data_IF_106755250564
#
_entry.id   IF_106755250564
#
_cell.length_a   1.000
_cell.length_b   1.000
_cell.length_c   1.000
_cell.angle_alpha   90.00
_cell.angle_beta   90.00
_cell.angle_gamma   90.00
#
_symmetry.space_group_name_H-M   'P 1'
#
loop_
_entity.id
_entity.type
_entity.pdbx_description
1 polymer ?
#
# COMPACT_ATOMS: atom_id res chain seq x y z
N UNK A 1 13.28 -32.64 32.84
CA UNK A 1 12.22 -33.01 31.61
C UNK A 1 11.15 -32.22 31.26
N UNK A 2 11.21 -30.90 31.10
CA UNK A 2 9.92 -30.03 31.23
C UNK A 2 10.32 -28.90 30.12
N UNK A 3 10.76 -29.17 29.04
CA UNK A 3 10.74 -27.93 28.58
C UNK A 3 10.49 -27.97 26.99
N UNK A 4 10.60 -29.31 27.06
CA UNK A 4 9.73 -30.08 25.21
C UNK A 4 8.83 -30.07 25.05
N UNK A 5 7.67 -29.45 25.82
CA UNK A 5 6.66 -28.90 25.17
C UNK A 5 6.14 -27.69 24.70
N UNK A 6 7.01 -26.73 25.55
CA UNK A 6 6.89 -25.08 24.98
C UNK A 6 7.60 -25.01 23.73
N UNK A 7 8.78 -25.88 23.17
CA UNK A 7 9.35 -25.48 21.67
C UNK A 7 8.66 -26.41 20.70
N UNK A 8 8.10 -27.41 20.60
CA UNK A 8 7.21 -28.06 20.19
C UNK A 8 5.76 -26.65 19.67
N UNK A 9 5.44 -26.20 20.76
CA UNK A 9 4.12 -25.37 20.62
C UNK A 9 4.62 -23.92 19.95
N UNK A 10 5.44 -23.46 20.51
CA UNK A 10 6.06 -21.94 19.47
C UNK A 10 6.53 -22.30 18.07
N UNK A 11 6.98 -23.56 18.03
CA UNK A 11 7.45 -24.19 16.56
C UNK A 11 6.23 -24.26 15.39
N UNK A 12 5.09 -24.48 15.74
CA UNK A 12 4.17 -24.58 15.48
C UNK A 12 3.08 -23.45 14.94
N UNK A 13 3.53 -22.45 15.71
CA UNK A 13 2.88 -20.88 15.68
C UNK A 13 4.10 -20.43 14.85
N UNK A 14 5.34 -20.21 14.81
CA UNK A 14 6.01 -19.26 14.10
C UNK A 14 6.27 -20.34 12.66
N UNK A 15 5.48 -19.67 11.76
CA UNK A 15 5.64 -19.61 10.39
C UNK A 15 7.03 -19.39 9.80
N UNK A 16 7.50 -20.97 9.14
CA UNK A 16 9.02 -20.85 8.46
C UNK A 16 9.91 -19.66 8.16
N UNK A 17 8.62 -18.59 7.51
CA UNK A 17 9.65 -17.20 7.03
C UNK A 17 9.71 -15.96 7.79
N UNK A 18 10.86 -15.64 7.94
CA UNK A 18 11.03 -14.44 9.00
C UNK A 18 9.80 -13.36 8.67
N UNK A 19 9.07 -12.86 9.21
CA UNK A 19 8.26 -11.55 8.89
C UNK A 19 8.66 -10.55 8.54
N UNK A 20 8.56 -10.21 7.53
CA UNK A 20 8.97 -8.44 6.57
C UNK A 20 8.30 -7.73 7.38
N UNK A 21 7.82 -7.86 8.59
CA UNK A 21 7.30 -6.80 9.74
C UNK A 21 8.12 -5.85 10.11
N UNK A 22 9.32 -5.97 10.22
CA UNK A 22 10.69 -4.71 10.37
C UNK A 22 10.46 -4.27 9.37
N UNK A 23 10.96 -4.58 8.13
CA UNK A 23 11.13 -3.53 6.97
C UNK A 23 9.97 -3.43 6.76
N UNK A 24 8.83 -3.48 6.94
CA UNK A 24 7.69 -2.56 6.78
C UNK A 24 7.58 -1.74 7.62
N UNK A 25 7.99 -1.74 8.77
CA UNK A 25 7.90 -1.04 9.65
C UNK A 25 9.20 0.50 9.55
N UNK A 26 10.12 -0.20 9.15
CA UNK A 26 11.77 1.05 8.63
C UNK A 26 11.21 1.72 7.35
N UNK A 27 10.37 0.79 6.57
CA UNK A 27 9.48 1.66 5.11
C UNK A 27 8.62 2.75 5.39
N UNK A 28 7.87 2.37 6.23
CA UNK A 28 6.45 3.18 7.07
C UNK A 28 7.57 4.70 7.72
N UNK A 29 8.35 4.26 8.38
CA UNK A 29 9.43 5.26 9.15
C UNK A 29 10.17 6.22 8.24
N UNK A 30 10.78 5.74 7.17
CA UNK A 30 11.68 6.42 6.59
C UNK A 30 10.48 7.04 5.46
N UNK A 31 9.57 7.25 5.10
CA UNK A 31 8.86 7.17 4.08
C UNK A 31 7.51 8.22 4.55
N UNK A 32 7.52 8.08 5.68
CA UNK A 32 6.16 8.61 6.72
C UNK A 32 5.80 10.04 5.76
N UNK A 33 6.58 10.85 5.37
CA UNK A 33 5.95 11.67 5.54
C UNK A 33 5.47 12.38 3.88
N UNK A 34 6.25 11.74 3.06
CA UNK A 34 5.63 11.20 1.31
C UNK A 34 4.11 11.07 1.79
N UNK A 35 4.28 9.76 2.44
CA UNK A 35 3.15 8.97 2.29
C UNK A 35 2.05 9.49 2.97
N UNK A 36 2.19 10.91 3.84
CA UNK A 36 0.91 11.56 4.13
C UNK A 36 0.55 12.48 2.99
N UNK A 37 1.73 13.18 2.21
CA UNK A 37 1.34 13.95 1.29
C UNK A 37 0.65 13.24 0.04
N UNK A 38 1.10 12.11 -0.09
CA UNK A 38 0.53 11.23 -0.99
C UNK A 38 -1.20 10.81 -1.34
N UNK A 39 -1.03 10.28 0.22
CA UNK A 39 -2.86 10.39 1.13
C UNK A 39 -3.70 11.69 1.21
N UNK A 40 -2.56 12.75 1.44
CA UNK A 40 -3.73 13.83 1.26
C UNK A 40 -4.13 14.19 -0.39
N UNK A 41 -3.22 13.71 -1.13
CA UNK A 41 -3.64 13.88 -3.11
C UNK A 41 -4.99 12.83 -3.06
N UNK A 42 -4.60 11.53 -2.69
CA UNK A 42 -5.47 10.85 -3.13
C UNK A 42 -7.10 10.94 -2.48
N UNK A 43 -7.29 11.89 -1.54
CA UNK A 43 -8.15 11.76 -0.92
C UNK A 43 -8.99 12.83 -1.51
N UNK A 44 -8.17 14.22 -2.08
CA UNK A 44 -8.86 15.20 -2.80
C UNK A 44 -9.23 14.68 -4.28
N UNK A 45 -8.99 13.42 -4.88
CA UNK A 45 -8.70 13.35 -6.10
C UNK A 45 -10.24 12.34 -5.55
N UNK A 46 -10.62 11.33 -4.61
CA UNK A 46 -11.67 10.81 -4.15
C UNK A 46 -12.95 11.41 -3.69
N UNK A 47 -12.66 12.76 -3.37
CA UNK A 47 -13.28 13.77 -3.14
C UNK A 47 -14.20 14.37 -4.30
N UNK A 48 -12.95 14.98 -5.59
CA UNK A 48 -13.65 15.52 -6.79
C UNK A 48 -13.97 13.99 -7.70
N UNK A 49 -13.93 12.88 -7.80
CA UNK A 49 -14.58 11.60 -7.76
C UNK A 49 -15.63 11.50 -7.58
N UNK A 50 -15.91 12.04 -6.02
CA UNK A 50 -17.54 11.52 -5.43
C UNK A 50 -18.83 13.06 -5.66
N UNK A 51 -18.04 14.29 -5.56
CA UNK A 51 -18.41 15.49 -6.03
C UNK A 51 -18.77 15.45 -8.06
N UNK A 52 -18.26 15.07 -8.73
CA UNK A 52 -18.57 14.70 -9.94
C UNK A 52 -19.20 13.67 -10.25
N UNK A 53 -19.55 12.77 -9.91
CA UNK A 53 -19.75 11.15 -9.46
C UNK A 53 -19.38 10.36 -10.69
N UNK A 54 -18.06 10.85 -10.99
CA UNK A 54 -17.23 9.94 -11.81
C UNK A 54 -16.70 8.50 -11.21
N UNK A 55 -16.95 7.93 -12.22
CA UNK A 55 -15.98 6.67 -11.27
C UNK A 55 -14.71 6.51 -11.40
N UNK A 56 -13.51 5.58 -10.82
CA UNK A 56 -12.43 6.08 -10.81
C UNK A 56 -11.73 4.92 -12.51
N UNK A 57 -13.15 3.95 -13.17
CA UNK A 57 -12.68 3.94 -14.49
C UNK A 57 -13.00 4.90 -15.54
N UNK A 58 -14.19 6.05 -15.22
CA UNK A 58 -13.64 7.00 -15.93
C UNK A 58 -12.80 7.78 -15.53
N UNK A 59 -12.42 8.60 -14.85
CA UNK A 59 -11.15 9.25 -14.54
C UNK A 59 -9.75 8.58 -15.04
N UNK A 60 -9.61 6.83 -15.15
CA UNK A 60 -8.49 6.22 -15.74
C UNK A 60 -8.63 6.38 -17.23
N UNK A 61 -9.91 6.32 -17.65
CA UNK A 61 -10.23 6.77 -19.41
C UNK A 61 -9.54 8.46 -19.71
N UNK A 62 -9.91 9.30 -18.79
CA UNK A 62 -9.72 10.56 -18.90
C UNK A 62 -8.73 10.76 -18.77
N UNK A 63 -7.62 10.03 -18.20
CA UNK A 63 -5.81 10.21 -17.64
C UNK A 63 -5.78 9.65 -18.77
N UNK A 64 -6.28 8.59 -19.33
CA UNK A 64 -5.41 7.59 -20.77
C UNK A 64 -4.83 6.65 -19.80
N UNK A 65 -4.60 6.60 -19.00
CA UNK A 65 -4.34 5.32 -18.25
C UNK A 65 -4.59 4.25 -17.88
N UNK A 66 -4.05 2.96 -17.56
CA UNK A 66 -5.19 1.88 -17.24
C UNK A 66 -5.72 2.19 -15.65
N UNK A 67 -6.70 1.38 -15.69
CA UNK A 67 -7.64 1.54 -14.28
C UNK A 67 -6.79 0.34 -13.42
N UNK A 68 -5.80 0.03 -13.39
CA UNK A 68 -4.90 -0.89 -12.59
C UNK A 68 -4.09 0.45 -11.93
N UNK A 69 -3.31 0.95 -12.68
CA UNK A 69 -2.43 2.50 -12.64
C UNK A 69 -3.28 3.14 -11.59
N UNK A 70 -4.22 3.43 -12.17
CA UNK A 70 -5.19 4.56 -10.83
C UNK A 70 -5.70 3.87 -10.00
N UNK A 71 -6.32 2.47 -9.66
CA UNK A 71 -6.14 1.60 -8.62
C UNK A 71 -4.38 1.84 -7.77
N UNK A 72 -3.37 1.55 -8.07
CA UNK A 72 -2.26 1.32 -7.60
C UNK A 72 -2.34 3.08 -7.11
N UNK A 73 -2.52 3.97 -8.06
CA UNK A 73 -2.47 5.29 -7.16
C UNK A 73 -3.10 5.68 -5.57
N UNK A 74 -4.54 4.91 -6.14
CA UNK A 74 -5.44 5.55 -4.79
C UNK A 74 -5.19 4.43 -3.61
N UNK A 75 -4.47 3.67 -4.07
CA UNK A 75 -3.59 2.81 -2.90
C UNK A 75 -2.87 3.46 -2.31
N UNK A 76 -2.08 4.77 -2.64
CA UNK A 76 -1.18 5.67 -1.58
C UNK A 76 -0.08 4.77 -1.29
N UNK A 77 0.15 3.55 -1.30
CA UNK A 77 1.42 2.23 -0.47
C UNK A 77 2.65 2.59 -1.58
N UNK A 78 1.87 2.72 -2.74
CA UNK A 78 3.18 2.22 -3.76
C UNK A 78 3.90 3.76 -3.91
N UNK A 79 5.55 3.75 -4.26
CA UNK A 79 6.09 4.77 -4.07
C UNK A 79 5.77 5.65 -5.45
N UNK A 80 5.57 6.42 -5.63
CA UNK A 80 5.26 7.01 -6.80
C UNK A 80 6.33 6.58 -7.63
N UNK A 81 7.31 5.76 -7.69
CA UNK A 81 8.01 5.38 -8.55
C UNK A 81 7.76 4.45 -10.08
N UNK A 82 8.15 5.87 -10.78
CA UNK A 82 8.61 5.67 -12.16
C UNK A 82 7.79 4.55 -12.81
N UNK A 83 6.82 5.18 -13.35
CA UNK A 83 6.28 4.96 -14.96
C UNK A 83 5.44 6.60 -15.27
N UNK A 84 6.02 6.72 -16.49
CA UNK A 84 5.25 7.51 -17.37
C UNK A 84 5.65 9.15 -17.06
N UNK A 85 6.84 9.46 -17.46
CA UNK A 85 7.46 10.44 -18.88
C UNK A 85 8.79 9.72 -18.70
N UNK A 86 8.98 9.30 -20.19
CA UNK A 86 9.79 9.20 -20.71
C UNK A 86 9.13 9.76 -22.66
#
# INVERSE_FOLDING_TARGET
>A
MHTYGLTKKLDAVTGAQPSTWKEKALFRKNNQDWLKHSQAIVVRILEGLRDKNISQKLLAEKLGVSSQQVSEILKGKENFTVQTIT
#
